data_IF_077984956058
#
_entry.id   IF_077984956058
#
_cell.length_a   1.000
_cell.length_b   1.000
_cell.length_c   1.000
_cell.angle_alpha   90.00
_cell.angle_beta   90.00
_cell.angle_gamma   90.00
#
_symmetry.space_group_name_H-M   'P 1'
#
loop_
_entity.id
_entity.type
_entity.pdbx_description
1 polymer ?
#
# COMPACT_ATOMS: atom_id res chain seq x y z
N UNK A 1 0.34 18.18 7.89
CA UNK A 1 1.10 17.42 7.58
C UNK A 1 -0.22 16.37 6.73
N UNK A 2 0.78 16.07 5.60
CA UNK A 2 -0.03 15.18 4.34
C UNK A 2 -0.66 14.11 5.27
N UNK A 3 -1.88 13.67 4.39
CA UNK A 3 -2.84 12.73 5.02
C UNK A 3 -1.65 11.42 4.27
N UNK A 4 -2.01 9.91 5.07
CA UNK A 4 -1.00 8.85 4.48
C UNK A 4 -1.71 7.58 4.52
N UNK A 5 -1.95 7.15 3.30
CA UNK A 5 -2.14 5.69 3.38
C UNK A 5 -1.02 4.49 3.38
N UNK A 6 -1.02 3.88 4.16
CA UNK A 6 -0.08 2.48 4.36
C UNK A 6 -0.65 1.39 3.93
N UNK A 7 -0.15 0.64 2.90
CA UNK A 7 -0.26 -0.31 2.29
C UNK A 7 0.22 -1.12 2.46
N UNK A 8 0.19 -2.68 2.38
CA UNK A 8 0.79 -3.63 2.55
C UNK A 8 1.74 -3.47 4.11
N UNK A 9 1.41 -2.79 5.34
CA UNK A 9 1.80 -1.90 6.16
C UNK A 9 3.03 -2.92 7.04
N UNK A 10 2.47 -4.28 7.28
CA UNK A 10 3.53 -5.03 8.42
C UNK A 10 3.21 -4.23 9.83
N UNK A 11 4.38 -4.02 10.10
CA UNK A 11 3.93 -3.62 11.95
C UNK A 11 4.54 -1.93 11.91
N UNK A 12 4.43 -1.17 10.41
CA UNK A 12 4.01 0.07 10.15
C UNK A 12 5.36 0.82 9.99
N UNK A 13 6.82 0.27 9.59
CA UNK A 13 7.45 0.62 9.32
C UNK A 13 7.75 2.30 8.41
N UNK A 14 6.72 2.23 7.36
CA UNK A 14 6.60 3.48 6.66
C UNK A 14 5.96 4.50 8.08
N UNK A 15 5.57 4.21 8.06
CA UNK A 15 4.18 5.16 9.03
C UNK A 15 5.12 5.72 10.40
N UNK A 16 5.71 4.71 11.23
CA UNK A 16 6.98 5.20 11.99
C UNK A 16 7.74 6.15 11.37
N UNK A 17 8.68 6.16 10.26
CA UNK A 17 9.44 7.01 9.63
C UNK A 17 8.93 8.17 9.45
N UNK A 18 7.71 7.90 8.60
CA UNK A 18 7.59 9.61 8.11
C UNK A 18 6.24 10.38 9.36
N UNK A 19 6.09 9.54 9.92
CA UNK A 19 5.76 10.29 10.93
C UNK A 19 6.34 10.98 12.21
N UNK A 20 7.98 10.47 12.52
CA UNK A 20 9.19 10.89 13.26
C UNK A 20 9.87 12.24 12.64
N UNK A 21 9.37 11.86 11.34
CA UNK A 21 10.25 12.98 10.44
C UNK A 21 9.05 14.24 10.30
N UNK A 22 8.12 14.01 11.02
CA UNK A 22 6.96 15.18 11.07
C UNK A 22 6.15 15.59 9.49
N UNK A 23 6.25 14.49 8.48
CA UNK A 23 5.57 14.74 7.28
C UNK A 23 4.90 14.22 7.48
N UNK A 24 4.17 13.31 8.03
CA UNK A 24 2.46 12.52 7.22
C UNK A 24 1.63 12.48 8.70
N UNK A 25 0.43 12.09 8.82
CA UNK A 25 -0.18 11.33 10.05
C UNK A 25 -0.54 10.56 8.75
N UNK A 26 -0.65 9.34 9.30
CA UNK A 26 -1.12 8.14 8.75
C UNK A 26 -2.46 7.79 9.36
N UNK A 27 -3.44 8.25 8.15
CA UNK A 27 -5.61 8.12 8.85
C UNK A 27 -5.89 6.39 8.39
N UNK A 28 -5.04 5.40 8.27
CA UNK A 28 -5.49 4.20 7.62
C UNK A 28 -4.13 3.15 7.10
N UNK A 29 -4.29 2.27 7.78
CA UNK A 29 -3.24 1.47 7.14
C UNK A 29 -4.18 0.14 6.29
N UNK A 30 -3.42 -0.85 5.86
CA UNK A 30 -4.13 -2.12 4.98
C UNK A 30 -2.99 -3.52 5.24
N UNK A 31 -3.40 -4.15 5.94
CA UNK A 31 -2.83 -5.34 6.20
C UNK A 31 -3.84 -6.53 6.22
N UNK A 32 -3.33 -7.76 5.55
CA UNK A 32 -4.15 -8.90 5.87
C UNK A 32 -3.82 -9.55 7.16
N UNK A 33 -2.59 -9.81 7.17
CA UNK A 33 -1.76 -10.41 8.69
C UNK A 33 -2.58 -10.18 10.10
N UNK A 34 -3.13 -11.12 10.53
CA UNK A 34 -3.48 -10.91 12.06
C UNK A 34 -2.46 -10.55 12.75
N UNK A 35 -1.21 -10.85 13.24
CA UNK A 35 0.08 -10.16 14.00
C UNK A 35 0.12 -8.83 13.28
N UNK A 36 0.41 -8.74 12.11
CA UNK A 36 0.23 -7.15 11.66
C UNK A 36 -0.36 -6.44 12.18
N UNK A 37 -1.40 -6.70 12.62
CA UNK A 37 -2.83 -5.68 12.90
C UNK A 37 -2.70 -5.61 14.00
N UNK A 38 -2.38 -6.45 15.10
CA UNK A 38 -2.42 -6.45 16.46
C UNK A 38 -0.84 -5.51 17.08
N UNK A 39 0.08 -5.54 16.29
CA UNK A 39 1.51 -4.38 16.76
C UNK A 39 0.69 -3.12 16.13
N UNK A 40 -0.06 -2.98 14.43
CA UNK A 40 -0.38 -1.51 14.46
C UNK A 40 -1.54 -1.42 14.81
N UNK A 41 -2.28 -1.90 15.75
CA UNK A 41 -3.88 -0.99 16.94
C UNK A 41 -2.79 -0.77 17.74
N UNK A 42 -1.76 -1.56 18.68
CA UNK A 42 -1.33 -1.06 19.46
C UNK A 42 -0.03 -0.07 19.62
N UNK A 43 0.15 0.30 18.58
CA UNK A 43 1.43 1.24 18.39
C UNK A 43 0.42 2.48 17.25
N UNK A 44 -0.49 2.04 16.96
CA UNK A 44 -1.31 3.44 16.26
C UNK A 44 -2.99 3.49 16.76
N UNK A 45 -3.07 3.75 18.11
CA UNK A 45 -4.62 3.02 18.50
C UNK A 45 -5.40 4.25 17.51
N UNK A 46 -6.52 3.97 17.69
CA UNK A 46 -7.86 4.87 16.63
C UNK A 46 -7.72 4.31 15.45
N UNK A 47 -6.57 4.24 14.51
CA UNK A 47 -6.71 4.58 12.96
C UNK A 47 -7.04 3.11 12.25
N UNK A 48 -7.57 3.34 11.45
CA UNK A 48 -8.36 1.92 10.78
C UNK A 48 -7.36 1.36 10.19
N UNK A 49 -7.54 -0.41 10.43
CA UNK A 49 -7.10 -0.99 9.68
C UNK A 49 -7.76 -1.74 8.95
N UNK A 50 -7.64 -1.54 7.53
CA UNK A 50 -8.32 -2.34 6.36
C UNK A 50 -7.83 -3.73 6.54
N UNK A 51 -8.33 -4.91 6.32
CA UNK A 51 -7.74 -6.12 5.80
C UNK A 51 -7.54 -6.58 4.20
N UNK A 52 -8.51 -6.24 3.50
CA UNK A 52 -8.23 -7.21 2.27
C UNK A 52 -8.15 -6.29 0.96
N UNK A 53 -7.00 -5.56 0.95
CA UNK A 53 -6.55 -4.79 -0.29
C UNK A 53 -7.58 -4.64 -1.35
N UNK A 54 -7.89 -5.43 -2.09
CA UNK A 54 -8.79 -5.70 -2.92
C UNK A 54 -10.51 -5.29 -2.74
N UNK A 55 -10.62 -5.15 -1.42
CA UNK A 55 -11.91 -4.63 -0.85
C UNK A 55 -12.04 -2.86 -0.55
N UNK A 56 -10.77 -2.68 -0.49
CA UNK A 56 -10.31 -1.17 -0.27
C UNK A 56 -10.82 -0.24 -1.57
N UNK A 57 -11.47 0.96 -1.19
CA UNK A 57 -11.91 1.68 -1.90
C UNK A 57 -11.71 3.00 -1.75
N UNK A 58 -12.48 3.84 -2.87
CA UNK A 58 -12.27 5.66 -2.41
C UNK A 58 -13.55 5.82 -1.45
N UNK A 59 -14.70 5.04 -2.07
CA UNK A 59 -15.83 5.36 -0.96
C UNK A 59 -16.13 4.60 0.31
N UNK A 60 -15.44 3.61 0.59
CA UNK A 60 -15.15 3.09 1.75
C UNK A 60 -14.43 3.93 3.02
N UNK A 61 -13.16 4.57 2.14
CA UNK A 61 -12.46 5.43 2.91
C UNK A 61 -13.32 6.59 3.30
N UNK A 62 -13.93 7.40 2.53
CA UNK A 62 -14.69 8.05 2.31
C UNK A 62 -15.85 8.09 3.38
N UNK A 63 -16.53 6.20 3.70
CA UNK A 63 -17.77 6.03 4.29
C UNK A 63 -16.74 6.29 6.09
N UNK A 64 -15.90 5.79 5.56
CA UNK A 64 -15.27 6.18 7.35
C UNK A 64 -13.89 7.33 7.90
N UNK A 65 -14.74 8.49 6.93
CA UNK A 65 -14.81 9.63 7.33
C UNK A 65 -13.12 10.37 6.77
N UNK A 66 -12.29 9.23 5.76
CA UNK A 66 -11.59 9.66 5.30
C UNK A 66 -11.45 10.25 3.90
N UNK A 67 -10.76 11.57 3.53
CA UNK A 67 -11.94 12.42 2.12
C UNK A 67 -10.64 12.29 1.09
N UNK A 68 -8.98 12.33 2.03
CA UNK A 68 -8.38 12.89 1.16
C UNK A 68 -7.12 12.30 1.51
N UNK A 69 -6.60 11.07 0.27
CA UNK A 69 -4.95 11.08 0.73
C UNK A 69 -3.76 11.69 0.31
N UNK A 70 -3.25 12.11 0.59
CA UNK A 70 -1.64 13.23 0.37
C UNK A 70 -0.70 12.13 -0.35
N UNK A 71 -0.53 10.70 0.20
CA UNK A 71 0.49 9.89 0.15
C UNK A 71 -0.04 8.65 0.18
N UNK A 72 0.54 7.61 -0.73
CA UNK A 72 0.92 6.61 -0.54
C UNK A 72 1.37 5.72 -0.07
N UNK A 73 1.92 4.97 0.58
CA UNK A 73 3.12 4.13 0.86
C UNK A 73 2.84 2.73 0.01
N UNK A 74 3.90 1.47 0.08
CA UNK A 74 3.26 0.46 -0.01
C UNK A 74 4.71 -0.50 -0.34
N UNK A 75 4.73 -1.89 0.81
CA UNK A 75 5.89 -2.47 0.38
C UNK A 75 5.29 -3.84 0.04
N UNK A 76 4.64 -3.75 -1.17
CA UNK A 76 3.85 -4.54 -1.82
C UNK A 76 4.49 -6.16 -2.33
N UNK A 77 3.62 -7.00 -1.93
CA UNK A 77 5.03 -7.92 -2.29
C UNK A 77 5.08 -8.85 -3.62
N UNK A 78 6.47 -9.13 -4.08
CA UNK A 78 6.54 -9.54 -4.86
C UNK A 78 6.62 -11.37 -5.08
N UNK A 79 5.99 -11.95 -4.39
CA UNK A 79 5.86 -13.22 -4.07
C UNK A 79 5.27 -14.30 -5.38
N UNK A 80 4.45 -13.51 -6.40
CA UNK A 80 4.18 -14.28 -7.15
C UNK A 80 5.59 -14.51 -8.28
N UNK A 81 6.46 -14.07 -8.06
CA UNK A 81 7.82 -14.56 -9.25
C UNK A 81 8.33 -14.86 -8.28
N UNK A 82 8.24 -15.64 -7.43
CA UNK A 82 9.33 -16.60 -6.53
C UNK A 82 8.93 -17.94 -7.52
N UNK A 83 10.25 -18.79 -7.37
CA UNK A 83 10.03 -20.09 -8.04
C UNK A 83 9.14 -21.29 -7.08
N UNK A 84 8.61 -20.69 -6.38
CA UNK A 84 7.42 -21.77 -5.87
C UNK A 84 6.76 -22.46 -6.07
N UNK A 85 6.42 -21.97 -7.85
CA UNK A 85 6.02 -23.37 -8.53
C UNK A 85 4.33 -23.45 -8.61
N UNK A 86 3.73 -21.92 -7.52
CA UNK A 86 2.34 -22.18 -7.53
C UNK A 86 1.63 -20.85 -8.04
N UNK A 87 2.87 -20.14 -8.77
CA UNK A 87 2.13 -18.88 -9.51
C UNK A 87 0.57 -18.93 -10.13
N UNK A 88 -0.05 -18.39 -9.40
CA UNK A 88 -1.11 -17.77 -10.36
C UNK A 88 -1.59 -16.77 -11.21
N UNK A 89 -0.49 -15.95 -11.02
CA UNK A 89 -0.53 -14.78 -12.15
C UNK A 89 -1.27 -14.02 -11.19
N UNK A 90 -2.15 -13.51 -11.83
CA UNK A 90 -2.62 -12.00 -11.27
C UNK A 90 -3.61 -12.39 -10.08
N UNK A 91 -4.26 -13.84 -9.78
CA UNK A 91 -4.80 -14.75 -9.05
C UNK A 91 -4.01 -15.02 -8.26
N UNK A 92 -3.29 -14.61 -7.91
CA UNK A 92 -2.03 -14.85 -6.68
C UNK A 92 -2.31 -13.67 -5.79
N UNK A 93 -2.81 -14.26 -4.37
CA UNK A 93 -2.89 -13.06 -3.37
C UNK A 93 -1.90 -12.24 -3.15
N UNK A 94 -0.91 -12.61 -3.29
CA UNK A 94 0.00 -11.87 -3.24
C UNK A 94 0.62 -10.72 -4.42
N UNK A 95 -0.23 -10.82 -5.53
CA UNK A 95 0.28 -10.39 -6.88
C UNK A 95 -0.65 -9.26 -6.60
N UNK A 96 -0.28 -8.32 -5.65
CA UNK A 96 -1.13 -7.11 -5.17
C UNK A 96 -0.40 -5.55 -6.00
N UNK A 97 0.22 -5.66 -6.77
CA UNK A 97 0.32 -4.81 -7.69
C UNK A 97 -0.88 -3.67 -7.97
N UNK A 98 -1.26 -4.73 -8.80
CA UNK A 98 -2.49 -3.84 -9.80
C UNK A 98 -3.67 -3.03 -9.20
N UNK A 99 -3.55 -3.92 -7.34
CA UNK A 99 -4.47 -3.16 -6.29
C UNK A 99 -4.16 -2.02 -6.26
N UNK A 100 -2.35 -1.57 -5.68
CA UNK A 100 -2.46 -0.87 -5.06
C UNK A 100 -2.52 0.56 -6.49
N UNK A 101 -2.34 -0.16 -7.75
CA UNK A 101 -2.21 0.62 -8.28
C UNK A 101 -3.78 1.39 -9.05
N UNK A 102 -4.71 0.61 -8.71
CA UNK A 102 -6.31 0.99 -8.58
C UNK A 102 -6.60 1.90 -7.99
N UNK A 103 -5.86 2.00 -6.73
CA UNK A 103 -5.96 2.56 -5.42
C UNK A 103 -5.42 4.11 -5.30
N UNK A 104 -4.58 4.23 -6.00
CA UNK A 104 -3.50 5.22 -6.51
C UNK A 104 -4.44 6.03 -7.92
N UNK A 105 -4.52 5.22 -8.88
CA UNK A 105 -5.96 5.80 -9.91
C UNK A 105 -7.17 6.31 -9.11
N UNK A 106 -7.99 5.92 -7.78
CA UNK A 106 -8.78 6.45 -7.38
C UNK A 106 -8.43 7.32 -6.62
N UNK A 107 -7.65 7.49 -5.68
CA UNK A 107 -7.20 8.13 -4.64
C UNK A 107 -6.26 9.54 -4.83
N UNK A 108 -5.97 9.47 -6.19
CA UNK A 108 -5.04 10.33 -6.42
C UNK A 108 -4.06 11.68 -5.80
N UNK A 109 -3.14 10.41 -5.40
CA UNK A 109 -2.22 11.21 -4.30
C UNK A 109 -0.92 12.14 -5.07
N UNK A 110 -0.59 12.65 -4.08
CA UNK A 110 0.49 13.94 -4.56
C UNK A 110 1.62 12.48 -4.47
N UNK A 111 1.90 12.07 -3.68
CA UNK A 111 3.50 10.98 -3.81
C UNK A 111 2.52 9.61 -3.57
N UNK A 112 3.39 8.87 -3.94
CA UNK A 112 3.46 7.21 -3.98
C UNK A 112 5.02 6.89 -3.43
N UNK A 113 5.26 6.08 -2.77
CA UNK A 113 6.28 5.39 -2.39
C UNK A 113 6.33 4.09 -2.03
N UNK A 114 6.66 3.54 -3.13
CA UNK A 114 6.78 1.98 -3.18
C UNK A 114 8.39 1.21 -2.67
N UNK A 115 8.30 -0.01 -1.91
CA UNK A 115 9.53 -0.73 -1.82
C UNK A 115 8.80 -2.31 -2.10
N UNK A 116 10.05 -2.68 -2.46
CA UNK A 116 9.95 -4.35 -3.30
C UNK A 116 11.45 -4.77 -2.87
N UNK A 117 11.71 -5.74 -2.78
CA UNK A 117 12.98 -6.53 -3.03
C UNK A 117 13.71 -6.60 -4.47
N UNK A 118 14.79 -6.74 -5.01
CA UNK A 118 15.82 -6.39 -5.76
C UNK A 118 15.22 -7.32 -6.92
N UNK A 119 14.67 -8.16 -6.46
CA UNK A 119 14.33 -9.54 -7.91
C UNK A 119 13.34 -8.76 -8.55
N UNK A 120 12.94 -8.14 -7.77
CA UNK A 120 11.11 -7.51 -8.55
C UNK A 120 11.47 -6.52 -9.67
N UNK A 121 13.02 -6.16 -9.80
CA UNK A 121 13.44 -5.22 -10.72
C UNK A 121 13.37 -5.65 -12.62
N UNK A 122 14.01 -7.07 -12.11
CA UNK A 122 13.89 -8.49 -13.36
C UNK A 122 12.32 -8.30 -14.24
N UNK A 123 11.02 -8.57 -12.54
CA UNK A 123 10.06 -9.42 -12.80
C UNK A 123 9.15 -8.54 -13.10
N UNK A 124 8.91 -7.17 -12.86
CA UNK A 124 7.89 -6.11 -12.97
C UNK A 124 8.15 -4.39 -12.77
N UNK A 125 9.02 -4.71 -12.01
CA UNK A 125 9.85 -3.01 -12.24
C UNK A 125 9.31 -1.85 -13.55
N UNK A 126 9.76 -2.48 -14.60
CA UNK A 126 8.93 -1.78 -15.45
C UNK A 126 7.89 -0.99 -15.53
N UNK A 127 6.58 -2.65 -15.66
CA UNK A 127 5.15 -2.08 -15.58
C UNK A 127 4.89 -1.34 -14.50
N UNK A 128 5.20 -1.02 -13.56
CA UNK A 128 4.79 -0.63 -12.19
C UNK A 128 5.57 1.00 -12.39
N UNK A 129 6.49 1.12 -13.23
CA UNK A 129 7.65 2.72 -13.84
C UNK A 129 6.31 3.09 -14.89
N UNK A 130 5.27 1.97 -15.49
CA UNK A 130 4.90 2.90 -17.15
C UNK A 130 3.75 2.81 -16.26
N UNK A 131 2.96 2.07 -15.55
CA UNK A 131 1.77 2.57 -14.92
C UNK A 131 2.05 3.82 -14.76
N UNK A 132 2.68 4.12 -13.70
CA UNK A 132 3.20 5.54 -12.64
C UNK A 132 3.22 6.48 -13.65
N UNK A 133 3.54 6.43 -14.69
CA UNK A 133 4.15 7.34 -16.01
C UNK A 133 2.37 7.44 -16.35
N UNK A 134 2.06 6.82 -16.66
CA UNK A 134 0.81 6.93 -17.60
C UNK A 134 -0.21 7.79 -16.28
N UNK A 135 -0.11 8.12 -15.30
CA UNK A 135 -0.73 8.82 -14.51
C UNK A 135 -0.19 9.86 -14.10
N UNK A 136 0.65 10.10 -14.60
CA UNK A 136 1.66 11.21 -14.18
C UNK A 136 2.65 11.59 -12.94
N UNK A 137 2.62 10.52 -12.69
CA UNK A 137 4.08 10.73 -11.89
C UNK A 137 5.36 10.18 -12.31
N UNK A 138 6.21 11.26 -11.86
CA UNK A 138 7.50 11.33 -12.25
C UNK A 138 8.75 9.96 -11.35
#
# INVERSE_FOLDING_TARGET
MLSHLDLFSGIGGFSLGLESAGLVETVAFCDFDDYCQKVLKKNFPGVPIYNDVKELNYDKLKTDGIDKIDIITGGYPCQPFSVAGHQKGEQDPRHVWPEMFRLIQELRPSWVIGENVAGHIKLGLDTVLENLESEGYS
#
